data_IF_185174875989
#
_entry.id   IF_185174875989
#
_cell.length_a   1.000
_cell.length_b   1.000
_cell.length_c   1.000
_cell.angle_alpha   90.00
_cell.angle_beta   90.00
_cell.angle_gamma   90.00
#
_symmetry.space_group_name_H-M   'P 1'
#
loop_
_entity.id
_entity.type
_entity.pdbx_description
1 polymer ?
#
# COMPACT_ATOMS: atom_id res chain seq x y z
N UNK A 1 26.00 -18.92 18.82
CA UNK A 1 26.72 -18.30 17.03
C UNK A 1 25.73 -18.07 16.91
N UNK A 2 24.79 -16.65 16.40
CA UNK A 2 24.33 -16.49 15.89
C UNK A 2 24.12 -15.72 14.12
N UNK A 3 23.47 -16.88 13.46
CA UNK A 3 23.75 -17.14 11.95
C UNK A 3 22.69 -16.58 11.14
N UNK A 4 21.87 -15.25 11.55
CA UNK A 4 21.00 -14.72 11.21
C UNK A 4 21.07 -13.16 10.90
N UNK A 5 22.57 -13.04 10.22
CA UNK A 5 22.75 -11.61 9.66
C UNK A 5 22.96 -11.83 8.28
N UNK A 6 22.16 -12.62 7.49
CA UNK A 6 22.23 -12.80 6.28
C UNK A 6 21.97 -11.20 5.60
N UNK A 7 22.43 -10.55 5.42
CA UNK A 7 22.87 -9.28 4.32
C UNK A 7 20.72 -9.28 4.21
N UNK A 8 20.50 -8.17 4.84
CA UNK A 8 19.31 -7.75 3.88
C UNK A 8 19.25 -7.17 2.59
N UNK A 9 19.40 -7.78 1.49
CA UNK A 9 19.39 -7.63 0.15
C UNK A 9 18.09 -6.68 0.11
N UNK A 10 17.89 -5.49 0.56
CA UNK A 10 17.49 -4.68 -0.05
C UNK A 10 17.20 -4.26 -1.90
N UNK A 11 16.42 -5.54 -2.44
CA UNK A 11 16.64 -5.16 -3.73
C UNK A 11 15.26 -4.44 -4.17
N UNK A 12 16.29 -2.97 -4.83
CA UNK A 12 15.09 -2.02 -4.93
C UNK A 12 14.33 -2.80 -6.90
N UNK A 13 13.27 -2.62 -7.00
CA UNK A 13 12.94 -2.81 -8.07
C UNK A 13 11.71 -1.99 -8.46
N UNK A 14 11.38 -1.75 -10.07
CA UNK A 14 10.67 -1.01 -10.31
C UNK A 14 9.50 -1.55 -11.30
N UNK A 15 7.64 -1.56 -11.24
CA UNK A 15 7.19 -2.10 -11.69
C UNK A 15 6.57 -1.10 -13.35
N UNK A 16 7.17 -2.09 -14.06
CA UNK A 16 6.25 -1.30 -15.88
C UNK A 16 4.97 -2.18 -16.59
N UNK A 17 4.35 -1.38 -17.44
CA UNK A 17 2.91 -1.82 -17.91
C UNK A 17 3.71 -2.69 -19.68
N UNK A 18 3.07 -3.50 -19.49
CA UNK A 18 3.64 -4.50 -20.81
C UNK A 18 2.47 -4.98 -21.29
N UNK A 19 1.99 -4.46 -22.65
CA UNK A 19 0.46 -4.86 -23.23
C UNK A 19 -0.38 -5.30 -22.07
N UNK A 20 -0.78 -4.12 -21.11
CA UNK A 20 -1.82 -4.35 -20.12
C UNK A 20 -1.54 -4.83 -18.66
N UNK A 21 -0.18 -5.45 -19.12
CA UNK A 21 0.15 -6.32 -18.09
C UNK A 21 1.19 -5.66 -17.07
N UNK A 22 1.23 -5.89 -15.96
CA UNK A 22 2.29 -5.42 -14.75
C UNK A 22 3.11 -6.17 -14.72
N UNK A 23 4.38 -6.03 -14.96
CA UNK A 23 5.45 -6.59 -14.92
C UNK A 23 6.79 -5.79 -13.66
N UNK A 24 6.99 -6.81 -13.12
CA UNK A 24 7.98 -5.84 -11.95
C UNK A 24 9.49 -6.41 -12.60
N UNK A 25 10.92 -5.70 -12.42
CA UNK A 25 11.75 -6.08 -12.56
C UNK A 25 12.67 -5.04 -11.66
N UNK A 26 12.76 -5.96 -10.89
CA UNK A 26 13.77 -6.21 -9.41
C UNK A 26 15.28 -6.18 -9.65
N UNK A 27 16.01 -5.85 -9.43
CA UNK A 27 17.46 -5.95 -9.56
C UNK A 27 18.14 -7.30 -8.42
N UNK A 28 18.01 -8.21 -9.39
CA UNK A 28 18.22 -9.53 -8.84
C UNK A 28 18.70 -10.63 -10.04
N UNK A 29 18.71 -11.87 -9.68
CA UNK A 29 18.78 -13.07 -10.80
C UNK A 29 18.03 -13.05 -12.02
N UNK A 30 17.58 -13.40 -12.82
CA UNK A 30 16.24 -13.76 -13.95
C UNK A 30 15.56 -14.87 -13.23
N UNK A 31 16.14 -15.94 -12.65
CA UNK A 31 15.31 -16.87 -12.34
C UNK A 31 14.09 -15.59 -10.74
N UNK A 32 14.95 -15.15 -10.01
CA UNK A 32 14.41 -14.17 -8.98
C UNK A 32 13.63 -13.47 -9.41
N UNK A 33 13.55 -13.05 -10.75
CA UNK A 33 12.31 -11.85 -11.42
C UNK A 33 10.94 -12.99 -11.57
N UNK A 34 11.60 -13.97 -12.64
CA UNK A 34 10.52 -15.30 -13.01
C UNK A 34 9.64 -15.42 -11.59
N UNK A 35 10.43 -15.91 -10.51
CA UNK A 35 9.29 -16.48 -9.52
C UNK A 35 8.23 -15.23 -8.39
N UNK A 36 8.61 -14.33 -8.76
CA UNK A 36 7.89 -12.58 -8.55
C UNK A 36 6.89 -12.91 -9.57
N UNK A 37 7.40 -13.01 -10.67
CA UNK A 37 6.08 -12.44 -11.76
C UNK A 37 5.22 -13.93 -11.81
N UNK A 38 5.91 -14.75 -11.42
CA UNK A 38 4.61 -15.64 -10.93
C UNK A 38 3.90 -15.91 -10.14
N UNK A 39 4.24 -15.20 -9.26
CA UNK A 39 3.60 -14.79 -7.78
C UNK A 39 2.57 -13.98 -8.23
N UNK A 40 2.69 -12.66 -8.85
CA UNK A 40 2.13 -12.23 -9.10
C UNK A 40 1.14 -12.10 -10.19
N UNK A 41 1.50 -12.91 -11.21
CA UNK A 41 0.21 -13.75 -12.07
C UNK A 41 -0.30 -14.49 -12.07
N UNK A 42 -0.12 -15.29 -10.54
CA UNK A 42 -1.25 -16.23 -10.06
C UNK A 42 -2.07 -15.70 -8.77
N UNK A 43 -1.81 -14.92 -8.55
CA UNK A 43 -2.34 -14.48 -6.88
C UNK A 43 -2.69 -13.30 -6.92
N UNK A 44 -2.15 -12.10 -7.52
CA UNK A 44 -2.61 -11.29 -7.73
C UNK A 44 -2.82 -9.74 -8.85
N UNK A 45 -2.82 -10.96 -10.09
CA UNK A 45 -3.37 -10.28 -11.45
C UNK A 45 -5.11 -10.36 -11.62
N UNK A 46 -5.69 -10.29 -10.71
CA UNK A 46 -7.24 -9.91 -10.80
C UNK A 46 -7.07 -8.40 -9.79
N UNK A 47 -6.33 -7.93 -9.05
CA UNK A 47 -6.48 -7.00 -8.10
C UNK A 47 -6.00 -5.62 -8.88
N UNK A 48 -5.57 -5.67 -10.41
CA UNK A 48 -4.97 -4.76 -11.32
C UNK A 48 -5.73 -4.30 -12.22
N UNK A 49 -7.17 -4.89 -12.28
CA UNK A 49 -7.98 -4.29 -13.01
C UNK A 49 -9.41 -3.26 -12.10
N UNK A 50 -9.18 -3.16 -11.18
CA UNK A 50 -9.64 -2.19 -10.35
C UNK A 50 -8.61 -0.89 -10.05
N UNK A 51 -7.32 -1.19 -10.06
CA UNK A 51 -6.24 -0.43 -9.49
C UNK A 51 -6.07 1.13 -9.60
N UNK A 52 -6.01 2.19 -8.55
CA UNK A 52 -5.88 3.66 -9.20
C UNK A 52 -3.99 4.07 -9.70
N UNK A 53 -4.00 3.05 -9.85
CA UNK A 53 -2.56 2.95 -10.58
C UNK A 53 -2.53 2.88 -11.68
N UNK A 54 -2.68 4.36 -12.42
CA UNK A 54 -3.09 4.96 -13.68
C UNK A 54 -1.58 4.40 -14.67
N UNK A 55 -2.18 3.63 -15.69
CA UNK A 55 -1.12 3.17 -16.48
C UNK A 55 0.23 4.53 -16.29
N UNK A 56 0.22 5.43 -16.62
CA UNK A 56 1.54 6.21 -15.86
C UNK A 56 1.84 6.00 -14.92
N UNK A 57 1.86 5.03 -14.12
CA UNK A 57 2.60 5.02 -12.51
C UNK A 57 3.23 3.60 -12.48
N UNK A 58 4.39 3.69 -11.90
CA UNK A 58 5.36 2.96 -11.71
C UNK A 58 5.18 2.51 -10.69
N UNK A 59 5.43 1.29 -9.86
CA UNK A 59 5.93 0.93 -8.56
C UNK A 59 6.91 0.69 -8.24
N UNK A 60 7.61 0.96 -7.10
CA UNK A 60 8.93 1.07 -6.61
C UNK A 60 9.18 0.17 -5.61
N UNK A 61 9.52 -1.47 -5.35
CA UNK A 61 8.72 -1.97 -4.71
C UNK A 61 10.78 -2.51 -4.01
N UNK A 62 10.46 -3.98 -3.27
CA UNK A 62 11.44 -4.49 -3.12
C UNK A 62 11.05 -6.10 -2.43
N UNK A 63 11.48 -6.62 -2.17
CA UNK A 63 11.69 -8.21 -1.41
C UNK A 63 11.62 -8.45 -0.20
N UNK A 64 10.69 -9.15 0.68
CA UNK A 64 11.06 -9.24 1.94
C UNK A 64 10.96 -10.85 2.45
N UNK A 65 11.62 -11.37 2.96
CA UNK A 65 11.53 -13.14 3.03
C UNK A 65 10.19 -13.10 3.70
N UNK A 66 9.18 -14.18 3.46
CA UNK A 66 8.16 -14.48 3.51
C UNK A 66 7.85 -16.21 3.69
N UNK A 67 6.98 -16.39 4.38
CA UNK A 67 6.07 -18.00 4.93
C UNK A 67 5.29 -18.26 3.85
N UNK A 68 5.48 -18.28 2.69
CA UNK A 68 5.13 -19.28 1.64
C UNK A 68 5.54 -19.76 0.81
N UNK A 69 5.12 -20.43 -0.68
CA UNK A 69 5.46 -21.58 -1.11
C UNK A 69 6.31 -20.89 -1.99
N UNK A 70 6.70 -19.34 -2.10
CA UNK A 70 7.38 -18.68 -3.04
C UNK A 70 8.90 -18.64 -2.21
N UNK A 71 8.83 -18.29 -0.60
CA UNK A 71 9.75 -17.88 0.51
C UNK A 71 10.05 -16.28 -0.04
N UNK A 72 9.45 -15.42 -0.58
CA UNK A 72 9.44 -14.19 -0.42
C UNK A 72 8.10 -13.64 -0.76
N UNK A 73 7.86 -12.22 -0.62
CA UNK A 73 6.85 -11.20 -1.11
C UNK A 73 7.17 -10.06 -1.37
N UNK A 74 6.46 -9.19 -2.46
CA UNK A 74 6.51 -8.01 -3.08
C UNK A 74 6.19 -7.33 -1.64
N UNK A 75 6.92 -6.05 -1.65
CA UNK A 75 6.52 -5.04 -0.77
C UNK A 75 6.88 -3.65 -1.42
N UNK A 76 5.52 -2.85 -1.82
CA UNK A 76 5.72 -1.56 -2.18
C UNK A 76 6.28 -0.37 -1.08
N UNK A 77 7.14 0.65 -1.68
CA UNK A 77 7.95 1.42 -0.86
C UNK A 77 7.37 2.88 -1.57
N UNK A 78 7.38 2.60 -2.08
CA UNK A 78 6.69 3.89 -3.37
C UNK A 78 5.86 4.06 -4.75
N UNK A 79 5.37 5.13 -5.15
CA UNK A 79 4.78 5.22 -6.48
C UNK A 79 5.18 6.47 -7.15
N UNK A 80 5.89 6.08 -8.41
CA UNK A 80 5.96 7.02 -9.47
C UNK A 80 5.21 7.39 -10.32
N UNK A 81 4.89 8.70 -10.15
CA UNK A 81 3.67 9.37 -10.86
C UNK A 81 4.54 9.83 -12.23
N UNK A 82 4.25 9.18 -13.76
CA UNK A 82 5.30 10.23 -14.68
C UNK A 82 4.54 10.83 -14.98
N UNK A 83 3.47 11.35 -15.23
CA UNK A 83 2.80 12.61 -15.49
C UNK A 83 3.49 13.75 -14.80
N UNK A 84 2.92 13.27 -13.58
CA UNK A 84 3.54 14.68 -12.55
C UNK A 84 5.02 14.69 -12.05
N UNK A 85 5.66 13.66 -12.84
CA UNK A 85 7.06 13.25 -12.31
C UNK A 85 7.71 13.48 -11.12
N UNK A 86 6.80 13.02 -9.61
CA UNK A 86 6.84 12.94 -8.40
C UNK A 86 6.63 11.74 -8.02
N UNK A 87 7.32 11.36 -7.23
CA UNK A 87 6.83 10.24 -6.09
C UNK A 87 5.65 10.42 -4.95
N UNK A 88 5.06 9.66 -4.64
CA UNK A 88 4.05 9.00 -3.34
C UNK A 88 4.66 8.32 -2.49
N UNK A 89 4.71 9.09 -1.18
CA UNK A 89 5.32 7.93 -0.31
C UNK A 89 4.92 7.83 1.05
N UNK A 90 3.91 8.63 1.25
CA UNK A 90 2.78 9.13 2.25
C UNK A 90 2.38 7.69 2.28
N UNK A 91 1.99 7.34 3.79
CA UNK A 91 1.78 5.86 4.34
C UNK A 91 0.10 5.52 3.73
N UNK A 92 -0.94 7.13 4.17
CA UNK A 92 -2.24 6.69 3.26
C UNK A 92 -2.14 6.46 2.16
N UNK A 93 -1.54 6.86 1.00
CA UNK A 93 -1.24 6.40 0.04
C UNK A 93 -0.49 5.25 -0.54
N UNK A 94 0.58 4.86 0.07
CA UNK A 94 1.14 3.97 -0.44
C UNK A 94 0.46 2.52 0.36
N UNK A 95 0.80 2.43 1.59
CA UNK A 95 -0.87 1.91 2.93
C UNK A 95 -1.74 1.19 1.63
N UNK A 96 -2.68 2.06 1.18
CA UNK A 96 -4.27 1.80 0.13
C UNK A 96 -3.66 1.15 -0.96
N UNK A 97 -2.79 1.75 -1.86
CA UNK A 97 -2.27 1.19 -2.81
C UNK A 97 -1.80 -0.25 -3.04
N UNK A 98 -0.70 -0.73 -1.95
CA UNK A 98 -0.06 -1.78 -1.51
C UNK A 98 -1.38 -2.68 -0.80
N UNK A 99 -2.11 -2.62 -0.29
CA UNK A 99 -3.87 -3.04 0.16
C UNK A 99 -3.88 -3.63 -1.10
N UNK A 100 -4.81 -2.66 -2.05
CA UNK A 100 -5.18 -3.02 -3.19
C UNK A 100 -4.43 -3.82 -3.90
N UNK A 101 -3.31 -3.95 -4.21
CA UNK A 101 -2.26 -4.90 -5.29
C UNK A 101 -2.23 -5.96 -4.30
N UNK A 102 -2.60 -5.97 -3.00
CA UNK A 102 -1.81 -7.57 -2.41
C UNK A 102 -0.85 -7.64 -2.25
N UNK A 103 0.07 -6.27 -1.95
CA UNK A 103 1.58 -6.10 -1.36
C UNK A 103 1.58 -5.93 0.14
N UNK A 104 2.99 -6.18 0.12
CA UNK A 104 3.58 -5.56 1.86
C UNK A 104 3.59 -4.20 1.51
N UNK A 105 3.23 -3.14 2.96
CA UNK A 105 3.67 -2.05 2.71
C UNK A 105 5.23 -1.89 3.21
N UNK A 106 5.62 -1.24 2.74
CA UNK A 106 7.04 -1.19 2.86
C UNK A 106 7.71 0.31 3.30
N UNK A 107 6.21 0.90 4.22
CA UNK A 107 6.65 2.17 4.71
C UNK A 107 6.91 1.38 6.38
N UNK A 108 7.61 1.81 7.11
CA UNK A 108 7.75 2.23 8.75
C UNK A 108 6.47 2.98 9.39
N UNK A 109 5.29 2.50 9.18
CA UNK A 109 4.17 3.08 9.76
C UNK A 109 4.94 3.25 11.57
N UNK A 110 5.36 3.97 12.48
CA UNK A 110 5.11 4.33 13.56
C UNK A 110 3.75 3.31 13.78
N UNK A 111 3.99 2.10 14.55
CA UNK A 111 2.41 1.31 15.12
C UNK A 111 2.15 1.79 16.22
N UNK A 112 1.28 3.06 16.07
CA UNK A 112 -0.02 3.44 17.12
C UNK A 112 -1.64 2.86 16.10
N UNK A 113 -1.70 1.53 16.23
CA UNK A 113 -2.68 1.22 16.11
C UNK A 113 -3.67 1.02 16.84
N UNK A 114 -4.40 2.77 16.88
CA UNK A 114 -5.13 3.31 17.56
C UNK A 114 -6.41 2.63 16.98
N UNK A 115 -6.95 0.95 17.27
CA UNK A 115 -8.42 0.28 16.52
C UNK A 115 -9.44 1.18 16.49
N UNK A 116 -9.47 2.69 17.04
CA UNK A 116 -10.71 3.46 17.68
C UNK A 116 -11.27 3.85 16.27
N UNK A 117 -10.31 4.01 15.16
CA UNK A 117 -10.68 4.28 13.64
C UNK A 117 -11.59 3.60 12.74
N UNK A 118 -11.24 1.95 13.53
CA UNK A 118 -12.40 1.33 12.44
C UNK A 118 -13.66 1.32 12.17
N UNK A 119 -14.16 1.28 10.48
CA UNK A 119 -15.76 1.98 10.78
C UNK A 119 -16.82 1.01 11.44
N UNK A 120 -17.41 1.22 12.40
CA UNK A 120 -18.14 0.29 12.71
C UNK A 120 -19.59 0.07 12.31
N UNK A 121 -19.35 0.33 10.74
CA UNK A 121 -20.88 0.35 10.06
C UNK A 121 -20.29 -0.91 8.86
N UNK A 122 -19.18 -0.60 8.53
CA UNK A 122 -18.77 -2.07 7.69
C UNK A 122 -17.96 -2.28 7.86
N UNK A 123 -16.89 -2.25 8.70
CA UNK A 123 -15.41 -3.05 8.90
C UNK A 123 -14.10 -2.91 8.23
N UNK A 124 -14.57 -2.15 6.84
CA UNK A 124 -13.73 -2.55 5.34
C UNK A 124 -12.43 -1.28 4.98
N UNK A 125 -12.74 -0.22 6.67
CA UNK A 125 -11.80 0.69 6.73
C UNK A 125 -11.61 1.67 7.40
N UNK A 126 -10.94 2.41 7.83
CA UNK A 126 -10.85 3.62 8.76
C UNK A 126 -11.95 4.73 8.89
N UNK A 127 -12.39 5.21 9.78
CA UNK A 127 -12.58 6.30 9.66
C UNK A 127 -11.70 7.74 9.88
N UNK A 128 -11.72 8.47 8.38
CA UNK A 128 -11.20 9.40 7.97
C UNK A 128 -11.88 11.07 8.48
N UNK A 129 -10.79 11.97 8.99
CA UNK A 129 -11.45 13.23 8.98
C UNK A 129 -12.48 13.80 7.64
N UNK A 130 -13.03 14.75 7.91
CA UNK A 130 -13.93 15.26 7.16
C UNK A 130 -13.59 16.41 6.30
N UNK A 131 -12.46 17.41 7.40
CA UNK A 131 -12.09 18.77 7.38
C UNK A 131 -10.69 18.58 7.65
N UNK A 132 -10.05 19.23 7.20
CA UNK A 132 -8.57 18.97 7.27
C UNK A 132 -7.97 20.18 8.86
N UNK A 133 -9.01 21.01 8.81
CA UNK A 133 -8.76 21.96 9.84
C UNK A 133 -9.42 21.72 11.48
N UNK A 134 -10.07 20.64 11.14
CA UNK A 134 -11.21 19.77 11.98
C UNK A 134 -10.88 18.57 12.24
N UNK A 135 -9.36 17.91 12.69
CA UNK A 135 -9.78 16.39 11.80
C UNK A 135 -10.30 15.43 13.16
N UNK A 136 -10.96 16.09 14.61
CA UNK A 136 -11.68 15.51 15.36
C UNK A 136 -12.85 15.46 15.72
N UNK A 137 -13.61 16.44 14.37
CA UNK A 137 -14.62 16.92 14.54
C UNK A 137 -16.13 16.37 13.74
N UNK A 138 -15.90 15.89 12.52
CA UNK A 138 -16.55 14.83 11.70
C UNK A 138 -14.98 13.72 10.94
N UNK A 139 -15.49 12.44 11.33
CA UNK A 139 -15.08 11.58 10.58
C UNK A 139 -15.85 10.86 10.05
N UNK A 140 -15.58 10.51 8.24
CA UNK A 140 -16.50 9.63 7.95
C UNK A 140 -15.59 8.26 7.31
N UNK A 141 -17.00 7.01 6.73
CA UNK A 141 -16.00 6.00 6.21
C UNK A 141 -16.55 6.58 4.36
N UNK A 142 -14.88 5.99 3.71
CA UNK A 142 -15.45 6.36 2.46
C UNK A 142 -15.87 5.03 1.32
N UNK A 143 -15.96 4.11 2.03
CA UNK A 143 -16.42 2.60 1.62
C UNK A 143 -18.32 2.81 1.91
N UNK A 144 -19.44 3.40 2.97
CA UNK A 144 -20.49 2.95 3.41
C UNK A 144 -21.18 4.51 3.65
N UNK A 145 -20.36 5.53 3.37
CA UNK A 145 -20.29 6.62 3.60
C UNK A 145 -21.16 7.07 5.19
N UNK A 146 -20.87 6.10 6.19
CA UNK A 146 -20.62 6.23 7.96
C UNK A 146 -20.52 7.34 7.88
N UNK A 147 -21.07 8.19 9.20
CA UNK A 147 -20.24 9.44 10.16
C UNK A 147 -20.40 9.49 11.34
N UNK A 148 -18.98 9.89 12.11
CA UNK A 148 -19.21 10.02 13.22
C UNK A 148 -18.95 11.26 13.52
N UNK A 149 -19.82 11.95 14.49
CA UNK A 149 -19.94 13.59 14.39
C UNK A 149 -19.07 13.39 16.60
N UNK A 150 -18.32 14.59 16.81
CA UNK A 150 -17.91 14.64 17.87
C UNK A 150 -18.10 15.64 18.43
N UNK A 151 -18.93 16.28 19.11
CA UNK A 151 -19.71 17.46 19.76
C UNK A 151 -18.62 18.69 20.16
N UNK A 152 -17.51 17.60 21.25
CA UNK A 152 -16.73 18.42 21.82
C UNK A 152 -15.63 19.33 21.18
N UNK A 153 -15.37 18.76 19.70
CA UNK A 153 -14.14 19.10 18.91
C UNK A 153 -15.23 20.13 17.48
N UNK A 154 -16.26 20.58 18.31
CA UNK A 154 -16.98 21.65 16.90
C UNK A 154 -16.53 22.64 16.80
N UNK A 155 -16.44 22.81 15.67
CA UNK A 155 -15.56 24.90 15.91
C UNK A 155 -16.45 25.74 15.70
N UNK A 156 -18.19 25.46 15.81
CA UNK A 156 -18.96 26.06 15.86
C UNK A 156 -19.78 26.53 17.05
N UNK A 157 -19.76 27.93 17.44
CA UNK A 157 -19.75 28.15 18.90
C UNK A 157 -21.35 27.67 19.67
N UNK A 158 -20.97 27.26 21.13
CA UNK A 158 -22.64 27.11 21.51
C UNK A 158 -23.53 27.82 21.45
#
# INVERSE_FOLDING_TARGET
MNLMNRNKISVVGFSTFVNGNLFFKINGSFEHNDVIQRYWDKKCAHLHEDCIVSEDASLIVDTVPANNEYGYELRLLAVWNNAQRKFRYEYDDVGMEAEYMGLVVGLEGTSDTDTSDICPSCSKGNLIPMYDEHPNWIKFCRYCDFRTDNSEYTPLPD
#
